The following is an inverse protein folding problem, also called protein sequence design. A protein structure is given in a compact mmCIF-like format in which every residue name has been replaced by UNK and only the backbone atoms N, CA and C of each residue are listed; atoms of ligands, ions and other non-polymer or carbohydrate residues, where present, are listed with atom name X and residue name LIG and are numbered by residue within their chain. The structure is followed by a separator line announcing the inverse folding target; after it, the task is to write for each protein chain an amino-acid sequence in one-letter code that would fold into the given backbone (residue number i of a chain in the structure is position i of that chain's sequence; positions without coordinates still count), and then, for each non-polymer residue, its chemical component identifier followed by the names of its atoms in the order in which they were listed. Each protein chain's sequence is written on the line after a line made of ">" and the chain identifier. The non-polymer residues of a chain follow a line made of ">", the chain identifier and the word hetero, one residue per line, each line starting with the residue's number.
data_IF_836982022806
#
_entry.id   IF_836982022806
#
_cell.length_a   1.000
_cell.length_b   1.000
_cell.length_c   1.000
_cell.angle_alpha   90.00
_cell.angle_beta   90.00
_cell.angle_gamma   90.00
#
_symmetry.space_group_name_H-M   'P 1'
#
loop_
_entity.id
_entity.type
_entity.pdbx_description
1 polymer ?
#
# COMPACT_ATOMS: atom_id res chain seq x y z
N UNK A 1 -14.71 10.08 -0.23
CA UNK A 1 -14.23 9.00 0.83
C UNK A 1 -12.76 9.17 0.87
N UNK A 2 -11.81 9.19 -0.27
CA UNK A 2 -10.78 9.18 0.21
C UNK A 2 -9.96 10.74 0.75
N UNK A 3 -10.14 11.59 0.27
CA UNK A 3 -9.74 12.80 0.89
C UNK A 3 -10.23 12.98 2.63
N UNK A 4 -11.02 11.94 3.40
CA UNK A 4 -11.44 11.84 4.92
C UNK A 4 -10.66 11.00 5.35
N UNK A 5 -9.95 9.91 4.46
CA UNK A 5 -9.35 9.14 5.25
C UNK A 5 -7.64 9.55 5.52
N UNK A 6 -7.33 10.39 4.05
CA UNK A 6 -5.98 10.93 4.12
C UNK A 6 -5.90 11.96 5.35
N UNK A 7 -7.33 12.96 5.45
CA UNK A 7 -7.14 13.82 6.53
C UNK A 7 -6.97 13.28 7.86
N UNK A 8 -8.05 12.17 8.03
CA UNK A 8 -7.71 11.39 9.32
C UNK A 8 -6.71 10.75 9.44
N UNK A 9 -5.67 10.92 9.14
CA UNK A 9 -4.21 10.20 8.91
C UNK A 9 -3.30 11.36 9.37
N UNK A 10 -3.65 12.21 8.45
CA UNK A 10 -2.78 13.40 8.94
C UNK A 10 -2.76 14.17 10.38
N UNK A 11 -3.91 14.08 10.58
CA UNK A 11 -4.29 13.99 12.42
C UNK A 11 -4.43 13.03 13.30
N UNK A 12 -3.81 11.90 12.98
CA UNK A 12 -2.86 11.07 13.45
C UNK A 12 -4.44 10.13 14.36
N UNK A 13 -6.09 10.22 13.36
CA UNK A 13 -6.94 9.38 13.89
C UNK A 13 -6.68 7.72 13.41
N UNK A 14 -6.38 7.83 12.39
CA UNK A 14 -5.89 6.43 11.77
C UNK A 14 -4.21 6.47 11.63
N UNK A 15 -4.05 4.88 11.46
CA UNK A 15 -2.88 4.50 11.61
C UNK A 15 -2.38 4.50 9.22
N UNK A 16 -1.36 4.95 8.67
CA UNK A 16 -0.78 5.37 7.75
C UNK A 16 0.09 4.17 7.08
N UNK A 17 -0.01 3.34 6.35
CA UNK A 17 0.93 2.12 5.42
C UNK A 17 0.51 2.46 4.02
N UNK A 18 2.03 2.64 3.21
CA UNK A 18 3.41 3.19 3.50
C UNK A 18 2.91 4.86 4.21
N UNK A 19 3.47 4.84 5.21
CA UNK A 19 3.68 6.51 6.41
C UNK A 19 4.20 7.42 5.75
N UNK A 20 5.26 7.47 5.13
CA UNK A 20 5.75 9.18 4.51
C UNK A 20 6.19 8.83 2.82
N UNK A 21 6.05 10.05 2.35
CA UNK A 21 6.99 9.65 0.74
C UNK A 21 8.46 9.71 0.64
N UNK A 22 8.93 9.36 1.39
CA UNK A 22 10.13 8.90 1.48
C UNK A 22 10.26 7.89 2.84
N UNK A 23 11.72 7.24 2.46
CA UNK A 23 12.44 5.89 3.29
C UNK A 23 12.32 6.92 4.49
N UNK A 24 11.55 6.11 5.83
CA UNK A 24 11.71 6.59 7.12
C UNK A 24 12.97 6.14 7.38
N UNK A 25 13.89 5.43 6.95
CA UNK A 25 15.33 5.21 7.31
C UNK A 25 16.35 6.05 6.93
N UNK A 26 15.95 6.39 6.20
CA UNK A 26 17.17 7.68 5.44
C UNK A 26 16.75 9.20 6.21
N UNK A 27 15.26 9.34 6.45
CA UNK A 27 14.90 10.46 7.52
C UNK A 27 15.69 10.70 8.96
N UNK A 28 16.01 9.85 9.67
CA UNK A 28 17.03 9.90 10.49
C UNK A 28 18.60 10.28 10.02
N UNK A 29 18.93 9.57 9.14
CA UNK A 29 20.31 10.00 9.05
C UNK A 29 20.44 11.65 8.09
N UNK A 30 19.47 12.47 7.29
CA UNK A 30 19.29 13.14 7.02
C UNK A 30 19.21 14.17 8.28
N UNK A 31 18.33 14.01 9.72
CA UNK A 31 18.11 14.63 10.72
C UNK A 31 19.64 15.10 11.11
N UNK A 32 20.24 13.52 11.40
CA UNK A 32 22.08 13.99 11.53
C UNK A 32 22.84 14.67 11.19
N UNK A 33 22.62 14.23 9.64
CA UNK A 33 23.31 16.04 9.06
C UNK A 33 23.17 17.20 9.06
N UNK A 34 22.05 17.67 9.80
CA UNK A 34 21.37 18.87 9.47
C UNK A 34 21.72 19.11 11.34
N UNK A 35 22.00 18.53 11.60
CA UNK A 35 22.32 18.27 13.24
C UNK A 35 21.39 18.59 13.63
N UNK A 36 20.04 18.16 13.32
CA UNK A 36 18.88 18.39 14.26
C UNK A 36 18.13 16.95 14.81
N UNK A 37 17.50 17.07 15.76
CA UNK A 37 16.87 15.74 16.35
C UNK A 37 15.80 15.55 15.39
N UNK A 38 15.51 14.35 14.56
CA UNK A 38 14.71 13.11 13.48
C UNK A 38 13.10 13.83 14.00
N UNK A 39 13.08 13.89 15.13
CA UNK A 39 11.36 14.78 15.81
C UNK A 39 11.58 15.86 15.01
N UNK A 40 12.04 16.42 15.22
CA UNK A 40 11.89 18.34 14.82
C UNK A 40 12.07 18.14 13.29
N UNK A 41 13.24 17.29 12.33
CA UNK A 41 13.80 17.58 11.21
C UNK A 41 12.47 16.88 10.67
N UNK A 42 11.59 16.02 11.13
CA UNK A 42 10.31 15.54 10.27
C UNK A 42 9.14 16.43 10.42
N UNK A 43 8.60 16.82 11.71
CA UNK A 43 7.87 17.99 12.00
C UNK A 43 7.86 19.28 11.03
N UNK A 44 9.12 19.71 11.00
CA UNK A 44 9.44 20.35 10.06
C UNK A 44 9.07 20.54 8.69
N UNK A 45 9.53 19.11 8.08
CA UNK A 45 9.72 18.87 6.92
C UNK A 45 8.49 18.67 6.62
N UNK A 46 7.71 18.53 7.27
CA UNK A 46 6.15 17.94 6.89
C UNK A 46 5.04 19.27 6.97
N UNK A 47 5.56 20.30 8.01
CA UNK A 47 5.32 21.31 8.04
C UNK A 47 5.52 22.97 6.73
N UNK A 48 6.35 22.35 6.41
CA UNK A 48 7.28 23.53 4.95
C UNK A 48 6.23 22.77 3.75
N UNK A 49 5.75 21.39 3.80
CA UNK A 49 5.64 20.53 2.72
C UNK A 49 6.76 19.94 2.13
N UNK A 50 8.07 20.25 2.47
CA UNK A 50 9.11 19.39 1.97
C UNK A 50 9.37 17.89 2.09
N UNK A 51 8.53 17.17 2.81
CA UNK A 51 8.17 15.98 3.10
C UNK A 51 6.32 15.82 3.36
N UNK A 52 5.84 14.65 3.03
CA UNK A 52 4.59 14.65 2.68
C UNK A 52 4.22 13.46 3.10
N UNK A 53 2.72 12.76 2.97
CA UNK A 53 2.17 11.57 3.77
C UNK A 53 2.32 11.13 2.72
N UNK A 54 2.48 9.46 2.83
CA UNK A 54 1.91 8.66 1.27
C UNK A 54 0.80 8.67 0.89
N UNK A 55 0.13 8.54 1.61
CA UNK A 55 -2.16 8.91 1.45
C UNK A 55 -2.08 10.10 0.79
N UNK A 56 -1.00 10.61 0.27
CA UNK A 56 -1.22 12.52 -0.51
C UNK A 56 -1.14 12.00 -1.70
N UNK A 57 -0.38 10.82 -2.45
CA UNK A 57 0.28 10.48 -3.64
C UNK A 57 0.28 8.89 -3.72
N UNK A 58 -1.13 8.14 -3.45
CA UNK A 58 -1.22 6.74 -3.61
C UNK A 58 -0.47 5.80 -4.55
N UNK A 59 -0.43 6.78 -5.67
CA UNK A 59 -0.08 6.00 -7.22
C UNK A 59 1.65 6.06 -7.14
N UNK A 60 2.20 6.95 -6.56
CA UNK A 60 3.86 6.99 -6.38
C UNK A 60 4.62 5.92 -5.83
N UNK A 61 5.34 5.31 -7.22
CA UNK A 61 6.04 4.09 -7.03
C UNK A 61 6.51 4.13 -5.81
N UNK A 62 6.81 5.31 -4.65
CA UNK A 62 7.39 5.12 -3.66
C UNK A 62 6.64 5.04 -1.93
N UNK A 63 4.92 4.72 -2.34
CA UNK A 63 4.11 5.38 -1.74
C UNK A 63 3.38 3.67 -1.54
N UNK A 64 3.52 2.87 -2.22
CA UNK A 64 2.30 1.58 -1.86
C UNK A 64 3.20 0.53 -1.81
N UNK A 65 2.87 -0.40 -1.02
CA UNK A 65 3.68 -1.51 -0.70
C UNK A 65 4.27 -2.42 -1.94
N UNK A 66 4.99 -2.90 -1.71
CA UNK A 66 5.93 -4.07 -3.02
C UNK A 66 5.94 -5.48 -2.30
N UNK A 67 6.00 -6.00 -1.46
CA UNK A 67 5.78 -6.94 -0.50
C UNK A 67 5.11 -7.33 -0.20
N UNK A 68 4.36 -8.57 0.13
CA UNK A 68 3.10 -9.00 0.55
C UNK A 68 2.74 -10.63 0.89
N UNK A 69 3.62 -10.67 2.11
CA UNK A 69 3.20 -11.69 3.19
C UNK A 69 1.43 -11.93 3.05
N UNK A 70 1.32 -13.21 2.62
CA UNK A 70 -0.53 -13.96 3.32
C UNK A 70 -0.12 -15.27 3.61
N UNK A 71 -0.65 -15.40 5.08
CA UNK A 71 -0.71 -16.61 6.08
C UNK A 71 -1.66 -16.39 6.52
N UNK A 72 -2.56 -17.49 6.97
CA UNK A 72 -3.63 -18.02 7.60
C UNK A 72 -4.25 -17.55 7.53
N UNK A 73 -5.09 -17.04 5.65
CA UNK A 73 -5.76 -15.91 4.90
C UNK A 73 -5.97 -16.21 3.62
N UNK A 74 -7.02 -16.46 3.20
CA UNK A 74 -7.26 -16.84 1.40
C UNK A 74 -7.97 -14.95 1.36
N UNK A 75 -7.24 -14.27 1.10
CA UNK A 75 -7.68 -13.11 0.64
C UNK A 75 -8.35 -12.95 -0.60
N UNK A 76 -7.47 -13.44 -1.92
CA UNK A 76 -7.81 -13.25 -3.45
C UNK A 76 -9.08 -14.43 -3.26
N UNK A 77 -9.43 -14.90 -2.77
CA UNK A 77 -10.71 -16.20 -2.79
C UNK A 77 -11.71 -16.02 -1.98
N UNK A 78 -11.84 -14.93 -1.12
CA UNK A 78 -12.09 -15.02 0.44
C UNK A 78 -12.86 -13.75 0.52
N UNK A 79 -11.81 -12.82 1.28
CA UNK A 79 -12.05 -11.66 2.46
C UNK A 79 -11.90 -10.31 1.13
N UNK A 80 -11.05 -10.36 0.45
CA UNK A 80 -11.12 -9.16 -0.92
C UNK A 80 -12.19 -9.01 -1.38
N UNK A 81 -13.13 -7.63 -0.93
CA UNK A 81 -13.91 -6.99 -1.77
C UNK A 81 -13.88 -6.34 -2.71
N UNK A 82 -14.12 -6.20 -3.86
CA UNK A 82 -13.32 -5.97 -5.37
C UNK A 82 -12.53 -6.56 -6.02
N UNK A 83 -12.57 -7.56 -5.89
CA UNK A 83 -11.28 -8.89 -6.52
C UNK A 83 -10.62 -8.55 -7.52
N UNK A 84 -11.40 -7.88 -8.81
CA UNK A 84 -11.13 -7.89 -9.67
C UNK A 84 -10.23 -6.58 -9.58
N UNK A 85 -10.47 -5.71 -8.75
CA UNK A 85 -9.43 -4.38 -8.94
C UNK A 85 -8.17 -4.67 -8.05
N UNK A 86 -8.07 -5.71 -7.31
CA UNK A 86 -7.24 -6.83 -6.42
C UNK A 86 -6.29 -7.28 -7.97
N UNK A 87 -7.09 -7.68 -8.70
CA UNK A 87 -6.12 -8.51 -9.95
C UNK A 87 -5.41 -7.76 -10.86
N UNK A 88 -6.02 -5.84 -11.16
CA UNK A 88 -5.77 -5.11 -11.84
C UNK A 88 -4.24 -4.42 -11.31
N UNK A 89 -4.89 -3.83 -10.11
CA UNK A 89 -4.01 -2.78 -9.61
C UNK A 89 -2.91 -3.43 -8.57
N UNK A 90 -2.79 -4.63 -7.95
CA UNK A 90 -2.05 -5.34 -6.99
C UNK A 90 -1.20 -5.90 -7.78
N UNK A 91 -2.10 -7.02 -8.76
CA UNK A 91 -1.50 -8.55 -9.29
C UNK A 91 -0.43 -7.56 -10.76
N UNK A 92 -1.38 -6.98 -11.13
CA UNK A 92 -1.21 -6.48 -12.76
C UNK A 92 -1.38 -7.60 -14.03
N UNK A 93 -2.75 -8.55 -13.15
CA UNK A 93 -2.88 -9.57 -14.55
C UNK A 93 -4.16 -9.10 -15.01
N UNK A 94 -4.91 -9.77 -16.16
CA UNK A 94 -5.89 -10.02 -16.48
C UNK A 94 -7.37 -9.47 -15.39
N UNK A 95 -8.15 -9.02 -15.40
CA UNK A 95 -9.28 -8.74 -14.66
C UNK A 95 -10.12 -8.23 -15.40
N UNK A 96 -11.81 -8.19 -14.94
CA UNK A 96 -12.54 -8.52 -15.79
C UNK A 96 -13.99 -7.10 -14.93
N UNK A 97 -12.83 -6.30 -15.47
CA UNK A 97 -13.69 -4.58 -14.97
C UNK A 97 -14.71 -4.15 -16.03
N UNK A 98 -15.75 -3.75 -15.69
CA UNK A 98 -16.35 -2.69 -16.51
C UNK A 98 -16.36 -1.38 -16.51
N UNK A 99 -16.24 -1.10 -15.49
CA UNK A 99 -16.09 0.28 -14.93
C UNK A 99 -15.28 1.24 -15.81
N UNK A 100 -15.67 2.39 -16.70
CA UNK A 100 -14.30 3.17 -16.91
C UNK A 100 -14.05 4.07 -15.57
N UNK A 101 -12.81 4.36 -15.32
CA UNK A 101 -12.00 5.15 -14.65
C UNK A 101 -12.35 6.94 -14.94
N UNK A 102 -12.37 6.90 -15.28
CA UNK A 102 -12.96 8.61 -15.87
C UNK A 102 -14.50 8.43 -15.70
N UNK A 103 -15.18 8.19 -15.31
CA UNK A 103 -16.34 8.60 -14.84
C UNK A 103 -16.33 8.58 -13.04
N UNK A 104 -14.83 8.35 -12.84
CA UNK A 104 -15.19 8.79 -10.96
C UNK A 104 -15.04 9.55 -10.53
N UNK A 105 -15.61 10.09 -9.54
CA UNK A 105 -15.69 11.27 -8.61
C UNK A 105 -13.99 11.46 -8.10
N UNK A 106 -13.54 12.27 -8.57
CA UNK A 106 -11.93 12.86 -8.11
C UNK A 106 -11.95 13.75 -6.85
N UNK A 107 -10.86 12.82 -5.80
CA UNK A 107 -10.58 13.53 -4.92
C UNK A 107 -9.78 15.13 -4.83
N UNK A 108 -10.44 15.77 -3.51
CA UNK A 108 -9.97 16.98 -3.87
C UNK A 108 -8.26 17.34 -3.21
N UNK A 109 -8.15 16.46 -2.40
CA UNK A 109 -6.85 16.81 -1.63
C UNK A 109 -5.89 15.50 -2.18
N UNK A 110 -5.65 14.86 -2.45
CA UNK A 110 -5.46 13.61 -3.02
C UNK A 110 -4.61 13.64 -4.47
N UNK A 111 -3.21 13.42 -4.75
CA UNK A 111 -3.06 13.37 -5.87
C UNK A 111 -3.82 12.18 -6.76
N UNK A 112 -3.94 12.37 -8.19
CA UNK A 112 -3.87 11.90 -8.83
C UNK A 112 -3.67 11.56 -10.32
N UNK A 113 -3.25 10.48 -10.52
CA UNK A 113 -2.13 10.45 -11.82
C UNK A 113 -3.23 8.80 -12.36
N UNK A 114 -2.49 8.37 -13.99
CA UNK A 114 -2.93 7.40 -14.32
C UNK A 114 -2.30 6.06 -13.04
N UNK A 115 -3.11 5.64 -12.81
CA UNK A 115 -3.10 4.36 -12.01
C UNK A 115 -2.08 3.44 -12.38
N UNK A 116 -1.23 2.94 -10.93
CA UNK A 116 -0.51 2.10 -11.33
C UNK A 116 -0.68 0.36 -10.72
N UNK A 117 -0.80 -0.04 -12.37
CA UNK A 117 -1.43 -1.28 -11.84
C UNK A 117 0.26 -2.41 -11.75
N UNK A 118 0.34 -3.48 -11.10
CA UNK A 118 0.75 -4.84 -10.48
C UNK A 118 1.79 -3.63 -9.62
N UNK A 119 1.32 -3.22 -8.70
CA UNK A 119 1.69 -3.01 -7.41
C UNK A 119 2.87 -3.47 -6.74
N UNK A 120 2.67 -5.04 -6.51
CA UNK A 120 3.43 -6.24 -5.52
C UNK A 120 4.56 -6.27 -6.93
N UNK A 121 5.84 -6.35 -6.10
CA UNK A 121 6.81 -7.16 -6.85
C UNK A 121 6.93 -8.23 -6.16
N UNK A 122 6.28 -8.98 -5.20
CA UNK A 122 6.30 -10.33 -4.54
C UNK A 122 4.73 -10.24 -4.19
N UNK A 123 4.59 -11.13 -4.07
CA UNK A 123 3.84 -12.22 -3.46
C UNK A 123 3.49 -13.19 -2.82
N UNK A 124 4.29 -13.64 -1.95
CA UNK A 124 4.25 -14.85 -1.10
C UNK A 124 3.05 -14.97 -0.06
N UNK A 125 2.85 -16.81 -0.22
CA UNK A 125 1.71 -17.22 0.05
C UNK A 125 1.85 -18.27 1.07
N UNK A 126 1.49 -18.55 2.86
CA UNK A 126 1.74 -19.73 3.27
C UNK A 126 0.38 -20.37 3.56
N UNK A 127 0.35 -21.52 2.92
CA UNK A 127 -0.83 -22.48 2.85
C UNK A 127 -0.53 -23.86 2.87
N UNK A 128 -1.60 -24.97 3.71
CA UNK A 128 -1.41 -26.36 3.91
C UNK A 128 -1.86 -26.57 2.63
N UNK A 129 -2.93 -26.11 1.89
CA UNK A 129 -3.88 -26.32 0.77
C UNK A 129 -3.20 -25.56 -0.49
N UNK A 130 -3.67 -25.65 -1.74
CA UNK A 130 -3.92 -24.74 -2.54
C UNK A 130 -4.59 -24.07 -2.76
N UNK A 131 -4.80 -22.56 -1.96
CA UNK A 131 -6.44 -21.88 -2.56
C UNK A 131 -6.07 -20.86 -3.02
N UNK A 132 -7.04 -19.96 -3.58
CA UNK A 132 -7.51 -19.37 -4.81
C UNK A 132 -6.02 -17.90 -4.80
N UNK A 133 -5.61 -17.76 -3.24
CA UNK A 133 -4.46 -16.74 -3.45
C UNK A 133 -2.98 -17.36 -3.66
N UNK A 134 -3.29 -18.64 -3.47
CA UNK A 134 -2.02 -19.47 -3.64
C UNK A 134 -1.97 -19.28 -4.96
N UNK A 135 -3.22 -19.47 -5.73
CA UNK A 135 -3.01 -19.77 -7.24
C UNK A 135 -2.39 -18.67 -7.94
N UNK A 136 -2.40 -17.63 -7.25
CA UNK A 136 -2.30 -16.50 -7.63
C UNK A 136 -0.53 -15.50 -6.96
N UNK A 137 0.01 -16.50 -6.36
CA UNK A 137 1.14 -16.43 -5.34
C UNK A 137 2.47 -16.55 -6.25
N UNK A 138 3.14 -15.62 -6.09
CA UNK A 138 4.63 -16.43 -6.58
C UNK A 138 5.51 -16.93 -6.11
N UNK A 139 5.23 -17.09 -5.03
CA UNK A 139 5.92 -18.26 -3.96
C UNK A 139 4.98 -18.47 -2.80
N UNK A 140 4.25 -20.03 -3.14
CA UNK A 140 3.88 -20.53 -2.39
C UNK A 140 4.73 -21.21 -1.57
N UNK A 141 4.99 -21.61 0.10
CA UNK A 141 5.13 -21.83 1.10
C UNK A 141 4.02 -23.02 1.97
N UNK A 142 4.53 -24.21 1.47
CA UNK A 142 3.85 -25.31 2.39
C UNK A 142 3.92 -24.95 4.12
N UNK A 143 2.92 -24.97 4.68
CA UNK A 143 2.37 -24.76 6.24
C UNK A 143 2.24 -26.00 6.18
N UNK A 144 2.28 -26.25 8.13
CA UNK A 144 2.01 -27.49 8.52
C UNK A 144 0.07 -27.15 8.93
N UNK A 145 -0.46 -28.46 8.84
CA UNK A 145 -1.69 -28.34 9.40
C UNK A 145 -1.85 -28.52 10.44
N UNK A 146 -3.08 -28.12 10.91
CA UNK A 146 -3.62 -27.71 12.72
C UNK A 146 -3.19 -29.02 13.48
N UNK A 147 -2.78 -29.84 12.90
CA UNK A 147 -2.12 -31.16 13.95
C UNK A 147 -0.57 -31.80 13.55
N UNK A 148 -0.05 -31.05 13.00
CA UNK A 148 1.52 -30.98 12.78
C UNK A 148 2.39 -29.64 13.07
#
# INVERSE_FOLDING_TARGET
>A
MLDLNAKSERMGWLPSAPQLGANPLDLTDEAARAGMKPIDYVVDRLKSGALQFSCDDPDNPVNFPRNMFVWRSNILGSSGKGHEYFLKYLLGTQNALFSDENDAIMPGQVHVHDAAEGKLDLLTVLDFRMSTTCLYGDIVLPTATWYE
#
